data_IF_887244804501
#
_entry.id   IF_887244804501
#
_cell.length_a   1.000
_cell.length_b   1.000
_cell.length_c   1.000
_cell.angle_alpha   90.00
_cell.angle_beta   90.00
_cell.angle_gamma   90.00
#
_symmetry.space_group_name_H-M   'P 1'
#
loop_
_entity.id
_entity.type
_entity.pdbx_description
1 polymer ?
#
# COMPACT_ATOMS: atom_id res chain seq x y z
N UNK A 1 4.09 20.67 1.86
CA UNK A 1 5.14 19.53 1.31
C UNK A 1 3.65 18.50 0.66
N UNK A 2 3.68 18.49 -0.48
CA UNK A 2 2.61 17.02 -0.83
C UNK A 2 3.34 16.20 -1.37
N UNK A 3 3.15 14.78 -1.28
CA UNK A 3 3.40 13.39 -1.76
C UNK A 3 2.74 12.99 -2.93
N UNK A 4 3.72 12.65 -3.88
CA UNK A 4 3.30 12.78 -5.30
C UNK A 4 1.99 11.31 -5.00
N UNK A 5 1.12 11.27 -5.80
CA UNK A 5 0.26 10.58 -6.03
C UNK A 5 -0.69 9.88 -7.47
N UNK A 6 -0.58 8.81 -7.60
CA UNK A 6 -1.03 7.93 -6.30
C UNK A 6 -0.24 6.82 -5.63
N UNK A 7 -0.23 6.16 -5.06
CA UNK A 7 0.40 5.04 -4.02
C UNK A 7 0.50 4.24 -3.64
N UNK A 8 1.56 3.23 -4.03
CA UNK A 8 1.51 1.79 -3.75
C UNK A 8 1.63 1.51 -2.12
N UNK A 9 1.10 0.97 -1.04
CA UNK A 9 0.83 0.80 0.10
C UNK A 9 1.87 -0.26 0.49
N UNK A 10 2.67 0.44 1.68
CA UNK A 10 3.94 -0.98 2.15
C UNK A 10 3.60 -1.42 3.42
N UNK A 11 3.05 -3.08 3.17
CA UNK A 11 2.77 -3.37 4.86
C UNK A 11 3.94 -3.79 5.64
N UNK A 12 5.16 -4.08 4.91
CA UNK A 12 6.26 -4.94 5.41
C UNK A 12 5.86 -6.11 5.54
N UNK A 13 6.23 -6.85 6.94
CA UNK A 13 6.08 -7.86 7.28
C UNK A 13 5.12 -8.19 8.52
N UNK A 14 4.48 -7.32 8.32
CA UNK A 14 3.45 -7.14 9.81
C UNK A 14 2.44 -8.22 9.77
N UNK A 15 2.20 -8.72 11.27
CA UNK A 15 1.10 -9.11 11.50
C UNK A 15 0.27 -8.89 12.25
N UNK A 16 0.28 -8.33 12.98
CA UNK A 16 -0.37 -7.42 14.13
C UNK A 16 -0.86 -6.28 13.23
N UNK A 17 -2.16 -6.48 12.94
CA UNK A 17 -3.39 -5.44 12.08
C UNK A 17 -3.38 -3.92 12.81
N UNK A 18 -2.78 -3.74 14.06
CA UNK A 18 -2.67 -2.29 13.95
C UNK A 18 -1.38 -1.68 13.56
N UNK A 19 -0.42 -2.66 13.14
CA UNK A 19 0.77 -1.48 12.77
C UNK A 19 0.92 -1.60 11.63
N UNK A 20 -0.33 -1.91 10.43
CA UNK A 20 -0.87 -1.19 9.23
C UNK A 20 -1.89 0.00 9.40
N UNK A 21 -1.86 0.52 10.91
CA UNK A 21 -2.67 1.31 10.87
C UNK A 21 -2.52 3.01 9.92
N UNK A 22 -1.36 2.99 9.45
CA UNK A 22 -1.11 3.80 8.74
C UNK A 22 -1.44 4.04 6.92
N UNK A 23 -1.14 2.64 6.69
CA UNK A 23 -1.57 2.02 5.30
C UNK A 23 -3.10 2.19 5.30
N UNK A 24 -4.00 1.55 6.44
CA UNK A 24 -4.92 1.45 6.24
C UNK A 24 -5.65 2.74 6.50
N UNK A 25 -5.45 3.52 6.86
CA UNK A 25 -5.45 5.10 7.20
C UNK A 25 -5.74 5.97 6.11
N UNK A 26 -4.72 5.97 5.27
CA UNK A 26 -4.79 6.24 3.43
C UNK A 26 -5.84 5.32 2.84
N UNK A 27 -5.91 4.06 2.81
CA UNK A 27 -7.02 3.67 1.87
C UNK A 27 -8.20 3.97 2.43
N UNK A 28 -8.36 4.05 3.64
CA UNK A 28 -9.94 4.55 4.09
C UNK A 28 -10.33 6.00 3.47
N UNK A 29 -9.22 6.85 3.74
CA UNK A 29 -9.58 8.13 3.70
C UNK A 29 -9.30 8.65 2.20
N UNK A 30 -8.48 7.84 1.23
CA UNK A 30 -7.98 8.14 -0.28
C UNK A 30 -8.00 6.90 -0.78
N UNK A 31 -9.28 6.05 -0.68
CA UNK A 31 -9.41 4.84 -1.59
C UNK A 31 -8.79 4.75 -3.48
N UNK A 32 -9.14 6.16 -3.93
CA UNK A 32 -9.12 6.18 -5.20
C UNK A 32 -7.27 6.62 -5.13
N UNK A 33 -6.65 7.07 -4.95
CA UNK A 33 -5.45 7.28 -4.82
C UNK A 33 -4.47 6.10 -4.28
N UNK A 34 -4.79 5.02 -3.96
CA UNK A 34 -4.20 3.55 -4.29
C UNK A 34 -4.36 3.14 -4.99
N UNK A 35 -3.37 2.32 -5.35
CA UNK A 35 -3.07 1.43 -6.81
C UNK A 35 -3.13 -0.21 -6.13
N UNK A 36 -2.44 -0.32 -5.41
CA UNK A 36 -2.14 -1.58 -4.51
C UNK A 36 -1.49 -1.67 -2.81
N UNK A 37 -1.12 -2.69 -2.91
CA UNK A 37 -0.33 -3.26 -1.36
C UNK A 37 1.04 -3.91 -1.91
N UNK A 38 2.05 -3.88 -1.04
CA UNK A 38 2.67 -4.18 -1.45
C UNK A 38 3.80 -5.23 0.12
N UNK A 39 3.81 -6.40 0.12
CA UNK A 39 3.95 -7.20 1.33
C UNK A 39 5.25 -8.09 1.41
N UNK A 40 6.20 -8.03 2.98
CA UNK A 40 6.98 -8.99 2.42
C UNK A 40 6.58 -10.21 3.41
N UNK A 41 7.08 -11.31 2.83
CA UNK A 41 7.55 -13.00 3.36
C UNK A 41 7.03 -12.73 4.78
N UNK A 42 5.74 -13.61 5.09
CA UNK A 42 5.68 -13.72 6.52
C UNK A 42 4.43 -12.63 6.70
N UNK A 43 4.14 -11.40 6.03
CA UNK A 43 2.87 -10.23 6.08
C UNK A 43 1.74 -11.21 6.47
N UNK A 44 0.58 -10.94 7.27
CA UNK A 44 -0.83 -11.84 7.45
C UNK A 44 -1.43 -10.54 7.08
N UNK A 45 -1.30 -9.51 7.07
CA UNK A 45 -2.50 -8.27 7.08
C UNK A 45 -2.70 -8.00 5.43
N UNK A 46 -3.85 -7.83 5.33
CA UNK A 46 -4.28 -7.26 3.97
C UNK A 46 -4.86 -6.18 4.07
N UNK A 47 -5.27 -4.80 3.13
CA UNK A 47 -5.81 -4.33 3.62
C UNK A 47 -6.83 -3.88 1.69
N UNK A 48 -7.11 -5.12 1.38
CA UNK A 48 -7.85 -5.84 0.26
C UNK A 48 -8.04 -4.87 -1.38
N UNK A 49 -6.46 -4.52 -1.31
CA UNK A 49 -5.98 -4.01 -2.17
C UNK A 49 -5.57 -5.42 -3.44
N UNK A 50 -5.28 -4.81 -4.72
CA UNK A 50 -4.10 -6.08 -5.43
C UNK A 50 -2.77 -5.70 -4.88
N UNK A 51 -2.48 -7.15 -4.77
CA UNK A 51 -0.72 -7.02 -4.52
C UNK A 51 0.11 -6.82 -5.58
N UNK A 52 0.87 -6.11 -6.02
CA UNK A 52 1.69 -5.84 -6.48
C UNK A 52 3.61 -5.72 -6.01
N UNK A 53 4.30 -6.15 -6.96
CA UNK A 53 5.70 -5.79 -7.06
C UNK A 53 5.76 -4.20 -7.82
N UNK A 54 6.68 -3.78 -7.38
CA UNK A 54 8.01 -2.08 -7.53
C UNK A 54 7.17 -2.00 -9.41
N UNK A 55 7.76 -2.86 -10.26
CA UNK A 55 7.14 -2.55 -11.59
C UNK A 55 5.95 -2.55 -11.79
N UNK A 56 5.16 -3.70 -11.67
CA UNK A 56 3.49 -3.57 -11.64
C UNK A 56 2.81 -2.00 -11.29
N UNK A 57 3.18 -1.75 -9.65
CA UNK A 57 2.66 -0.47 -9.03
C UNK A 57 3.26 0.21 -10.18
N UNK A 58 4.45 0.46 -10.59
CA UNK A 58 5.34 1.61 -11.35
C UNK A 58 3.87 1.69 -12.88
N UNK A 59 3.78 0.48 -13.38
CA UNK A 59 2.84 0.45 -14.63
C UNK A 59 1.37 1.18 -14.48
N UNK A 60 1.21 0.86 -13.25
CA UNK A 60 -0.18 1.27 -12.71
C UNK A 60 -0.39 2.52 -12.08
N UNK A 61 1.20 3.42 -12.77
CA UNK A 61 0.82 4.69 -12.12
C UNK A 61 1.74 5.29 -10.89
N UNK A 62 1.99 4.75 -9.75
CA UNK A 62 2.40 4.94 -8.74
C UNK A 62 3.49 5.66 -8.50
N UNK A 63 3.34 6.90 -7.86
CA UNK A 63 4.56 7.91 -8.12
C UNK A 63 5.57 7.88 -6.70
N UNK A 64 5.07 7.18 -5.92
CA UNK A 64 6.28 6.91 -4.18
C UNK A 64 6.09 4.90 -4.50
N UNK A 65 7.26 4.85 -4.00
CA UNK A 65 7.94 4.02 -3.29
C UNK A 65 9.19 4.04 -2.50
#
# INVERSE_FOLDING_TARGET
MLIPQPYLLFLGDVTDPLAAKTARGIHIWRPEQCVGEIKLPGCTVSLGLDELDIPGAKARGAKTL
#
